data_IF_158358008697
#
_entry.id   IF_158358008697
#
_cell.length_a   1.000
_cell.length_b   1.000
_cell.length_c   1.000
_cell.angle_alpha   90.00
_cell.angle_beta   90.00
_cell.angle_gamma   90.00
#
_symmetry.space_group_name_H-M   'P 1'
#
loop_
_entity.id
_entity.type
_entity.pdbx_description
1 polymer ?
#
# COMPACT_ATOMS: atom_id res chain seq x y z
N UNK A 1 -2.21 -15.66 24.53
CA UNK A 1 -1.58 -14.64 24.28
C UNK A 1 -0.63 -15.03 23.13
N UNK A 2 0.10 -16.19 22.98
CA UNK A 2 1.32 -16.34 22.53
C UNK A 2 0.90 -16.69 20.48
N UNK A 3 -0.67 -16.68 20.71
CA UNK A 3 -1.22 -17.27 19.39
C UNK A 3 -1.25 -15.66 18.52
N UNK A 4 -1.76 -14.81 19.42
CA UNK A 4 -2.14 -13.52 18.50
C UNK A 4 -0.76 -12.52 18.54
N UNK A 5 0.44 -12.87 19.62
CA UNK A 5 1.85 -12.46 19.21
C UNK A 5 2.44 -13.05 18.00
N UNK A 6 2.09 -14.63 17.39
CA UNK A 6 2.24 -15.08 16.33
C UNK A 6 1.84 -14.74 15.17
N UNK A 7 0.63 -14.67 15.18
CA UNK A 7 -0.12 -13.56 13.86
C UNK A 7 0.17 -12.47 13.63
N UNK A 8 0.27 -11.73 14.60
CA UNK A 8 1.11 -10.45 14.64
C UNK A 8 2.52 -10.21 14.16
N UNK A 9 3.19 -11.10 14.44
CA UNK A 9 4.63 -11.72 14.20
C UNK A 9 4.58 -11.69 12.40
N UNK A 10 4.02 -12.72 12.27
CA UNK A 10 3.78 -13.00 11.00
C UNK A 10 3.40 -11.99 9.61
N UNK A 11 2.38 -11.28 10.34
CA UNK A 11 1.82 -9.73 9.74
C UNK A 11 3.15 -8.53 9.70
N UNK A 12 4.04 -8.50 10.52
CA UNK A 12 5.16 -7.95 10.10
C UNK A 12 6.01 -8.31 8.87
N UNK A 13 6.64 -10.03 9.28
CA UNK A 13 7.04 -10.41 8.33
C UNK A 13 6.77 -10.12 7.09
N UNK A 14 5.54 -9.87 6.68
CA UNK A 14 4.96 -10.33 5.46
C UNK A 14 4.94 -8.68 4.82
N UNK A 15 5.50 -7.84 5.93
CA UNK A 15 5.57 -6.78 5.15
C UNK A 15 6.70 -5.68 5.67
N UNK A 16 7.81 -5.45 4.73
CA UNK A 16 8.98 -4.82 4.71
C UNK A 16 8.44 -3.52 5.15
N UNK A 17 7.39 -2.73 4.27
CA UNK A 17 6.97 -1.87 4.87
C UNK A 17 6.96 -1.12 6.30
N UNK A 18 5.75 -2.24 6.44
CA UNK A 18 5.47 -2.07 8.50
C UNK A 18 6.96 -2.32 9.17
N UNK A 19 7.67 -3.57 9.00
CA UNK A 19 8.89 -3.50 9.43
C UNK A 19 9.29 -2.20 9.36
N UNK A 20 9.66 -1.74 8.62
CA UNK A 20 10.53 -0.20 8.54
C UNK A 20 9.71 0.81 9.27
N UNK A 21 8.28 1.07 9.20
CA UNK A 21 7.73 1.49 10.28
C UNK A 21 7.87 1.41 11.49
N UNK A 22 7.93 0.44 12.00
CA UNK A 22 8.24 -0.15 13.40
C UNK A 22 9.99 0.00 14.03
N UNK A 23 10.95 0.12 12.82
CA UNK A 23 12.38 0.76 13.23
C UNK A 23 12.92 -0.57 13.01
N UNK A 24 12.45 -1.32 12.26
CA UNK A 24 13.13 -2.79 12.19
C UNK A 24 13.90 -2.67 10.64
N UNK A 25 15.03 -3.27 10.55
CA UNK A 25 15.91 -2.86 9.18
C UNK A 25 16.04 -4.06 8.76
N UNK A 26 15.31 -5.77 9.15
CA UNK A 26 15.06 -6.52 7.89
C UNK A 26 14.43 -6.38 6.71
N UNK A 27 14.90 -6.55 5.87
CA UNK A 27 14.41 -6.03 4.77
C UNK A 27 14.22 -4.85 4.45
N UNK A 28 15.27 -4.12 4.89
CA UNK A 28 15.17 -2.61 4.68
C UNK A 28 15.22 -2.35 3.33
N UNK A 29 15.70 -3.08 2.39
CA UNK A 29 15.52 -2.64 0.56
C UNK A 29 14.00 -3.01 -0.04
N UNK A 30 13.53 -3.81 0.78
CA UNK A 30 12.56 -4.13 -0.08
C UNK A 30 11.03 -3.50 -0.08
N UNK A 31 10.33 -2.81 -0.85
CA UNK A 31 8.71 -2.83 -1.19
C UNK A 31 8.12 -4.07 -0.48
N UNK A 32 6.68 -3.74 -0.31
CA UNK A 32 5.96 -4.73 0.02
C UNK A 32 5.28 -5.55 -1.03
N UNK A 33 5.07 -6.80 -0.86
CA UNK A 33 4.55 -7.38 -2.00
C UNK A 33 2.67 -7.26 -2.27
N UNK A 34 2.43 -6.29 -3.61
CA UNK A 34 1.05 -5.54 -3.73
C UNK A 34 0.53 -6.72 -4.75
N UNK A 35 0.69 -7.64 -4.74
CA UNK A 35 0.16 -8.63 -5.79
C UNK A 35 -1.03 -9.68 -5.29
N UNK A 36 -2.29 -9.68 -6.19
CA UNK A 36 -3.09 -10.26 -5.96
C UNK A 36 -3.02 -12.08 -5.55
N UNK A 37 -2.14 -12.60 -5.37
CA UNK A 37 -1.08 -13.73 -5.12
C UNK A 37 -0.94 -13.68 -4.01
N UNK A 38 -0.22 -12.57 -3.28
CA UNK A 38 0.37 -12.55 -1.83
C UNK A 38 -0.77 -12.24 -1.10
N UNK A 39 -2.13 -11.50 -1.47
CA UNK A 39 -3.10 -11.14 -0.79
C UNK A 39 -4.24 -12.08 -0.83
N UNK A 40 -3.81 -13.71 -1.61
CA UNK A 40 -4.78 -14.95 -1.44
C UNK A 40 -3.79 -15.71 -0.50
N UNK A 41 -2.70 -15.69 -0.62
CA UNK A 41 -1.98 -16.27 0.30
C UNK A 41 -2.60 -15.66 1.97
N UNK A 42 -2.51 -14.51 1.78
CA UNK A 42 -2.17 -14.16 2.93
C UNK A 42 -4.43 -14.23 3.52
N UNK A 43 -5.14 -14.53 2.74
CA UNK A 43 -6.21 -15.07 3.24
C UNK A 43 -6.37 -16.64 3.26
N UNK A 44 -5.47 -17.17 2.82
CA UNK A 44 -5.61 -18.97 2.96
C UNK A 44 -4.99 -18.93 4.62
N UNK A 45 -3.67 -18.20 5.06
CA UNK A 45 -3.51 -18.43 5.99
C UNK A 45 -4.18 -17.80 7.42
N UNK A 46 -4.64 -16.60 6.78
CA UNK A 46 -5.79 -15.99 7.78
C UNK A 46 -7.08 -16.91 8.00
N UNK A 47 -7.29 -18.15 7.43
CA UNK A 47 -8.56 -19.26 7.14
C UNK A 47 -7.55 -20.32 8.13
N UNK A 48 -6.16 -20.73 8.02
CA UNK A 48 -5.69 -21.72 8.81
C UNK A 48 -5.38 -21.05 10.34
N UNK A 49 -5.20 -20.36 10.67
CA UNK A 49 -5.34 -18.92 11.68
C UNK A 49 -6.68 -18.86 12.85
N UNK A 50 -7.35 -18.98 11.90
CA UNK A 50 -9.30 -18.89 12.53
C UNK A 50 -9.48 -20.14 12.55
N UNK A 51 -9.30 -21.75 11.97
CA UNK A 51 -9.14 -22.70 12.26
C UNK A 51 -8.53 -23.08 13.56
N UNK A 52 -7.33 -22.51 13.60
CA UNK A 52 -6.36 -23.05 15.01
C UNK A 52 -7.43 -22.11 16.01
N UNK A 53 -7.75 -21.17 15.75
CA UNK A 53 -8.37 -20.08 17.20
C UNK A 53 -9.50 -20.71 17.74
N UNK A 54 -10.48 -21.20 16.68
CA UNK A 54 -11.44 -21.88 17.16
C UNK A 54 -11.22 -23.26 18.04
N UNK A 55 -10.52 -24.31 17.02
CA UNK A 55 -10.35 -25.49 17.61
C UNK A 55 -9.51 -25.65 19.14
N UNK A 56 -8.40 -24.41 19.37
CA UNK A 56 -7.63 -25.12 20.53
C UNK A 56 -8.04 -23.76 21.48
N UNK A 57 -8.74 -22.78 21.13
CA UNK A 57 -8.83 -21.41 22.31
C UNK A 57 -10.25 -21.62 22.84
N UNK A 58 -10.14 -22.31 23.87
CA UNK A 58 -11.83 -22.00 24.95
C UNK A 58 -11.97 -21.25 25.27
N UNK A 59 -13.55 -20.05 24.37
CA UNK A 59 -13.57 -18.83 24.62
C UNK A 59 -14.01 -18.46 26.31
N UNK A 60 -14.88 -19.93 26.59
CA UNK A 60 -15.59 -19.66 28.16
C UNK A 60 -14.63 -19.58 29.10
N UNK A 61 -13.48 -20.01 29.11
CA UNK A 61 -11.89 -19.72 29.95
C UNK A 61 -11.47 -18.70 29.76
N UNK A 62 -12.03 -17.76 28.94
CA UNK A 62 -10.67 -16.88 28.89
C UNK A 62 -11.39 -15.47 30.23
N UNK A 63 -10.28 -14.92 30.58
CA UNK A 63 -10.80 -13.44 31.31
C UNK A 63 -11.60 -12.56 30.12
N UNK A 64 -11.84 -11.37 30.80
CA UNK A 64 -12.93 -10.82 29.59
C UNK A 64 -12.18 -9.52 29.01
N UNK A 65 -11.20 -9.33 28.98
CA UNK A 65 -10.17 -8.51 28.17
C UNK A 65 -9.56 -9.35 26.98
N UNK A 66 -9.50 -10.89 27.36
CA UNK A 66 -8.97 -12.07 26.21
C UNK A 66 -10.13 -12.21 25.45
N UNK A 67 -11.08 -11.86 26.02
CA UNK A 67 -12.71 -12.47 24.88
C UNK A 67 -12.66 -11.53 24.21
N UNK A 68 -12.85 -10.19 24.71
CA UNK A 68 -12.70 -8.94 24.10
C UNK A 68 -11.31 -9.22 22.58
N UNK A 69 -10.30 -9.29 22.90
CA UNK A 69 -9.32 -9.91 22.02
C UNK A 69 -9.37 -10.98 20.84
N UNK A 70 -10.08 -11.67 21.64
CA UNK A 70 -10.53 -12.57 20.67
C UNK A 70 -11.52 -12.85 19.48
N UNK A 71 -12.45 -12.09 20.06
CA UNK A 71 -13.77 -11.35 18.93
C UNK A 71 -12.76 -10.58 18.16
N UNK A 72 -11.91 -9.95 18.37
CA UNK A 72 -11.40 -8.65 17.66
C UNK A 72 -10.84 -9.60 16.60
N UNK A 73 -9.83 -10.59 17.04
CA UNK A 73 -8.99 -11.35 16.10
C UNK A 73 -9.60 -12.31 14.95
N UNK A 74 -10.71 -12.73 15.66
CA UNK A 74 -12.03 -13.93 14.83
C UNK A 74 -12.65 -12.71 13.42
N UNK A 75 -12.82 -11.36 13.66
CA UNK A 75 -13.32 -10.51 12.97
C UNK A 75 -12.72 -9.87 12.53
N UNK A 76 -11.04 -9.72 12.33
CA UNK A 76 -9.87 -9.56 11.64
C UNK A 76 -9.65 -10.52 11.17
N UNK A 77 -9.67 -12.04 10.94
CA UNK A 77 -9.47 -13.30 10.28
C UNK A 77 -10.52 -13.58 9.55
N UNK A 78 -11.66 -13.30 9.55
CA UNK A 78 -12.83 -13.25 8.83
C UNK A 78 -12.77 -12.38 7.35
N UNK A 79 -12.70 -10.83 7.95
CA UNK A 79 -12.31 -10.13 7.01
C UNK A 79 -11.37 -10.48 5.94
N UNK A 80 -10.17 -10.69 6.70
CA UNK A 80 -9.26 -10.93 5.80
C UNK A 80 -9.68 -11.61 4.53
N UNK A 81 -10.29 -12.94 4.94
CA UNK A 81 -11.08 -14.17 4.24
C UNK A 81 -12.00 -13.59 2.89
N UNK A 82 -12.63 -12.91 3.63
CA UNK A 82 -13.92 -12.11 3.28
C UNK A 82 -13.29 -11.24 1.96
N UNK A 83 -12.33 -10.54 2.15
CA UNK A 83 -11.79 -9.80 0.97
C UNK A 83 -11.21 -10.50 -0.20
N UNK A 84 -11.04 -11.68 0.04
CA UNK A 84 -10.08 -12.39 -1.10
C UNK A 84 -11.69 -12.81 -2.50
N UNK A 85 -12.77 -12.65 -2.21
CA UNK A 85 -13.99 -12.83 -3.17
C UNK A 85 -14.03 -11.44 -4.14
N UNK A 86 -13.33 -10.17 -3.18
CA UNK A 86 -13.40 -8.86 -3.41
C UNK A 86 -12.04 -8.38 -4.07
N UNK A 87 -10.99 -8.80 -4.37
CA UNK A 87 -9.70 -9.15 -4.33
C UNK A 87 -9.46 -8.20 -5.88
N UNK A 88 -10.52 -7.77 -6.67
CA UNK A 88 -10.08 -6.79 -7.50
C UNK A 88 -10.72 -5.72 -7.63
N UNK A 89 -11.80 -5.47 -6.48
CA UNK A 89 -12.84 -4.66 -6.65
C UNK A 89 -12.15 -3.25 -6.23
N UNK A 90 -10.72 -3.43 -5.44
CA UNK A 90 -10.24 -2.45 -4.97
C UNK A 90 -9.24 -1.17 -6.16
N UNK A 91 -9.40 -0.29 -5.98
CA UNK A 91 -8.84 0.65 -7.18
C UNK A 91 -7.00 0.89 -6.36
N UNK A 92 -6.46 0.29 -7.00
CA UNK A 92 -4.98 0.76 -6.40
C UNK A 92 -4.16 1.56 -6.67
N UNK A 93 -5.02 2.82 -7.63
CA UNK A 93 -5.02 4.10 -7.73
C UNK A 93 -6.15 4.46 -7.59
N UNK A 94 -6.11 6.17 -7.13
CA UNK A 94 -7.37 6.70 -7.23
C UNK A 94 -6.89 8.52 -7.09
N UNK A 95 -7.64 9.20 -7.22
CA UNK A 95 -7.39 10.42 -7.26
C UNK A 95 -6.69 11.32 -5.92
N UNK A 96 -7.14 10.04 -4.75
CA UNK A 96 -6.28 10.97 -3.93
C UNK A 96 -4.87 10.11 -3.35
N UNK A 97 -4.84 9.33 -4.19
CA UNK A 97 -3.15 8.92 -4.13
C UNK A 97 -3.41 7.15 -4.43
N UNK A 98 -2.35 6.21 -4.44
CA UNK A 98 -2.01 4.57 -4.17
C UNK A 98 -0.86 4.63 -4.22
N UNK A 99 -0.25 3.10 -4.71
CA UNK A 99 1.49 2.94 -4.77
C UNK A 99 2.17 3.95 -5.13
N UNK A 100 1.87 3.96 -6.34
CA UNK A 100 2.50 5.60 -7.27
C UNK A 100 3.01 6.38 -5.65
N UNK A 101 1.91 6.84 -5.61
CA UNK A 101 2.01 8.26 -4.84
C UNK A 101 2.63 8.33 -3.45
N UNK A 102 2.65 7.04 -2.77
CA UNK A 102 3.50 6.59 -1.61
C UNK A 102 4.93 6.19 -1.23
N UNK A 103 5.44 6.41 -2.44
CA UNK A 103 7.16 6.05 -2.12
C UNK A 103 7.49 7.41 -1.56
N UNK A 104 7.43 8.30 -2.35
CA UNK A 104 8.51 9.53 -1.32
C UNK A 104 7.85 9.84 0.12
N UNK A 105 6.55 9.67 0.40
CA UNK A 105 6.41 9.56 1.58
C UNK A 105 6.70 8.59 2.52
N UNK A 106 6.57 7.63 2.26
CA UNK A 106 7.51 6.17 2.65
C UNK A 106 8.63 6.37 2.79
N UNK A 107 9.91 6.77 1.99
CA UNK A 107 10.96 6.98 2.13
C UNK A 107 11.38 8.40 2.90
N UNK A 108 10.74 9.36 3.10
CA UNK A 108 10.84 10.13 4.07
C UNK A 108 10.82 10.20 5.02
N UNK A 109 9.37 9.19 5.62
CA UNK A 109 9.23 9.22 6.84
C UNK A 109 9.87 8.13 7.29
N UNK A 110 9.87 6.92 6.87
CA UNK A 110 10.24 5.53 7.61
C UNK A 110 11.22 4.70 7.11
N UNK A 111 12.41 5.53 5.99
CA UNK A 111 13.56 4.93 5.44
C UNK A 111 14.59 5.87 6.70
N UNK A 112 14.79 5.44 7.83
CA UNK A 112 15.96 6.17 8.69
C UNK A 112 17.47 6.19 7.95
N UNK A 113 18.39 6.61 7.79
CA UNK A 113 19.68 6.30 7.47
C UNK A 113 20.36 7.30 8.78
N UNK A 114 20.94 5.47 9.70
CA UNK A 114 21.69 6.08 10.71
C UNK A 114 23.21 5.48 10.71
N UNK A 115 22.99 4.47 9.52
CA UNK A 115 24.68 4.06 9.06
C UNK A 115 24.86 3.91 7.44
N UNK A 116 25.78 3.31 7.67
CA UNK A 116 26.39 3.27 6.23
C UNK A 116 25.94 2.30 5.38
N UNK A 117 25.29 1.22 5.91
CA UNK A 117 23.81 0.32 4.78
C UNK A 117 22.65 0.45 4.92
N UNK A 118 22.41 1.64 5.71
CA UNK A 118 20.98 2.30 5.62
C UNK A 118 21.12 2.81 4.26
N UNK A 119 22.39 3.62 3.88
CA UNK A 119 22.90 4.34 2.64
C UNK A 119 22.26 3.39 1.30
N UNK A 120 22.88 2.17 1.72
CA UNK A 120 22.81 1.00 0.14
C UNK A 120 21.38 0.90 0.10
N UNK A 121 20.74 0.57 1.70
CA UNK A 121 19.81 -0.31 1.75
C UNK A 121 18.62 0.66 0.56
N UNK A 122 18.66 2.14 1.30
CA UNK A 122 18.19 3.36 0.66
C UNK A 122 18.11 3.20 -0.75
N UNK A 123 18.95 3.38 -1.51
CA UNK A 123 19.31 3.04 -2.75
C UNK A 123 18.56 1.93 -3.25
N UNK A 124 19.10 0.12 -3.24
CA UNK A 124 18.63 -0.74 -3.31
C UNK A 124 17.13 -0.59 -3.40
N UNK A 125 16.79 0.01 -2.07
CA UNK A 125 14.83 0.14 -2.44
C UNK A 125 14.54 0.90 -3.32
N UNK A 126 14.68 1.96 -3.94
CA UNK A 126 14.75 2.60 -4.87
C UNK A 126 14.47 2.04 -6.50
N UNK A 127 15.83 1.42 -6.49
CA UNK A 127 16.09 0.12 -7.93
C UNK A 127 15.07 -0.96 -8.10
N UNK A 128 14.49 -1.25 -6.59
CA UNK A 128 12.94 -2.23 -6.30
C UNK A 128 12.21 -1.70 -6.54
N UNK A 129 11.98 -0.25 -6.78
CA UNK A 129 10.90 0.59 -7.83
C UNK A 129 9.98 -0.06 -8.79
N UNK A 130 11.47 -0.25 -9.70
CA UNK A 130 11.12 -1.25 -11.25
C UNK A 130 10.22 -2.01 -10.88
N UNK A 131 10.71 -3.06 -10.21
CA UNK A 131 9.67 -4.38 -10.39
C UNK A 131 8.61 -3.98 -9.54
N UNK A 132 8.08 -3.25 -8.81
CA UNK A 132 7.41 -2.90 -7.63
C UNK A 132 6.21 -2.18 -8.94
N UNK A 133 6.38 -1.19 -10.09
CA UNK A 133 5.80 -0.39 -10.95
C UNK A 133 5.49 -1.61 -12.17
N UNK A 134 6.45 -2.46 -12.29
CA UNK A 134 5.89 -3.53 -13.32
C UNK A 134 4.62 -4.16 -12.20
N UNK A 135 4.96 -4.84 -11.21
CA UNK A 135 3.84 -5.63 -11.09
C UNK A 135 2.22 -4.39 -10.36
N UNK A 136 2.61 -3.14 -10.27
CA UNK A 136 1.86 -2.40 -10.34
C UNK A 136 0.67 -2.40 -11.26
N UNK A 137 1.32 -2.46 -12.64
CA UNK A 137 0.87 -2.16 -13.68
C UNK A 137 0.47 -3.42 -14.12
N UNK A 138 0.67 -4.79 -13.72
CA UNK A 138 0.10 -5.97 -14.01
C UNK A 138 -1.19 -5.99 -13.04
N UNK A 139 -0.85 -5.35 -12.38
CA UNK A 139 -2.24 -5.50 -11.00
C UNK A 139 -3.85 -4.90 -12.01
N UNK A 140 -3.47 -3.66 -12.48
CA UNK A 140 -3.91 -2.69 -13.26
C UNK A 140 -4.48 -3.26 -14.03
N UNK A 141 -3.51 -4.19 -15.04
CA UNK A 141 -4.20 -4.61 -16.55
C UNK A 141 -5.34 -6.00 -15.94
N UNK A 142 -4.72 -6.88 -15.09
CA UNK A 142 -6.10 -7.97 -14.79
C UNK A 142 -7.02 -7.39 -13.57
N UNK A 143 -7.65 -6.01 -13.26
CA UNK A 143 -8.53 -5.31 -12.98
C UNK A 143 -9.06 -4.85 -14.25
N UNK A 144 -8.42 -4.40 -14.97
CA UNK A 144 -9.14 -3.85 -16.44
C UNK A 144 -9.94 -5.20 -17.37
N UNK A 145 -8.72 -6.68 -17.24
CA UNK A 145 -9.43 -7.61 -18.01
C UNK A 145 -10.42 -8.19 -17.18
N UNK A 146 -10.60 -7.50 -16.12
CA UNK A 146 -12.48 -8.46 -15.59
C UNK A 146 -13.01 -7.16 -15.28
N UNK A 147 -12.95 -6.12 -16.13
CA UNK A 147 -13.73 -5.03 -16.01
C UNK A 147 -13.93 -3.97 -14.95
N UNK A 148 -13.14 -4.27 -14.42
CA UNK A 148 -12.51 -3.29 -12.83
C UNK A 148 -11.97 -2.06 -13.44
N UNK A 149 -11.88 -1.15 -14.02
CA UNK A 149 -11.20 -0.12 -14.25
C UNK A 149 -12.20 1.05 -13.02
N UNK A 150 -10.99 2.12 -13.09
CA UNK A 150 -11.24 3.40 -11.86
C UNK A 150 -11.96 4.27 -13.04
N UNK A 151 -12.48 5.29 -12.51
CA UNK A 151 -13.82 6.23 -13.05
C UNK A 151 -12.78 7.06 -14.14
N UNK A 152 -13.02 7.61 -15.22
CA UNK A 152 -12.32 8.49 -16.15
C UNK A 152 -11.28 10.11 -14.90
N UNK A 153 -11.79 9.93 -14.36
CA UNK A 153 -11.89 11.81 -13.47
C UNK A 153 -10.49 11.05 -12.39
N UNK A 154 -9.97 9.94 -12.03
CA UNK A 154 -8.82 9.45 -11.62
C UNK A 154 -7.53 9.59 -12.41
N UNK A 155 -7.84 9.59 -13.73
CA UNK A 155 -6.56 9.20 -13.99
C UNK A 155 -5.69 10.41 -14.68
N UNK A 156 -6.12 11.86 -14.58
CA UNK A 156 -5.48 12.77 -14.63
C UNK A 156 -4.74 13.25 -13.49
N UNK A 157 -5.33 13.04 -12.46
CA UNK A 157 -4.80 13.89 -11.43
C UNK A 157 -3.39 12.22 -10.52
N UNK A 158 -3.77 11.20 -10.69
CA UNK A 158 -3.17 9.87 -10.74
C UNK A 158 -1.55 10.49 -11.85
N UNK A 159 -2.02 10.45 -12.90
CA UNK A 159 -0.88 10.79 -13.78
C UNK A 159 -0.15 12.38 -13.57
N UNK A 160 -0.34 13.07 -13.14
CA UNK A 160 0.01 14.73 -12.45
C UNK A 160 0.93 14.59 -11.30
N UNK A 161 -0.10 13.19 -10.42
CA UNK A 161 1.46 12.61 -9.40
C UNK A 161 2.49 12.10 -9.93
N UNK A 162 2.27 11.41 -10.17
CA UNK A 162 3.38 10.45 -11.15
C UNK A 162 4.54 11.43 -11.53
N UNK A 163 3.78 12.59 -12.18
CA UNK A 163 5.01 13.28 -13.07
C UNK A 163 5.52 13.97 -12.37
N UNK A 164 4.99 14.60 -11.37
CA UNK A 164 5.59 14.99 -9.92
C UNK A 164 6.81 14.73 -9.35
N UNK A 165 6.36 13.27 -8.99
CA UNK A 165 7.52 12.81 -8.56
C UNK A 165 8.96 12.49 -9.09
N UNK A 166 8.80 12.60 -10.24
CA UNK A 166 9.71 12.35 -11.23
C UNK A 166 10.26 13.55 -11.57
N UNK A 167 9.71 14.86 -11.19
CA UNK A 167 10.15 16.62 -11.30
C UNK A 167 11.35 17.00 -10.78
N UNK A 168 11.90 18.30 -11.36
CA UNK A 168 13.32 18.30 -10.41
C UNK A 168 14.53 18.36 -10.23
N UNK A 169 15.51 18.74 -9.91
CA UNK A 169 16.72 18.13 -10.20
C UNK A 169 16.93 16.72 -9.25
N UNK A 170 17.64 15.74 -9.52
CA UNK A 170 18.49 15.24 -10.75
C UNK A 170 17.75 14.95 -11.97
N UNK A 171 16.44 15.33 -12.07
CA UNK A 171 15.05 14.18 -13.26
C UNK A 171 15.49 15.64 -14.42
N UNK A 172 15.79 16.49 -13.56
CA UNK A 172 15.63 17.83 -14.88
C UNK A 172 16.96 18.98 -14.30
N UNK A 173 17.25 19.53 -15.56
CA UNK A 173 18.42 20.42 -15.37
C UNK A 173 17.30 22.08 -14.45
N UNK A 174 17.23 22.14 -13.28
CA UNK A 174 16.91 22.82 -12.48
C UNK A 174 17.25 22.88 -11.06
N UNK A 175 16.76 24.21 -10.49
CA UNK A 175 17.73 24.45 -9.47
C UNK A 175 16.58 24.15 -8.10
N UNK A 176 15.60 23.74 -8.63
CA UNK A 176 14.54 22.98 -7.79
C UNK A 176 15.03 21.64 -7.63
N UNK A 177 14.94 21.31 -5.89
CA UNK A 177 15.65 19.54 -6.11
C UNK A 177 13.83 18.79 -5.86
N UNK A 178 14.27 17.30 -6.64
CA UNK A 178 13.66 16.38 -6.01
C UNK A 178 13.46 15.90 -4.66
N UNK A 179 12.39 15.81 -3.97
CA UNK A 179 12.03 15.78 -2.84
C UNK A 179 12.46 14.39 -2.17
N UNK A 180 12.61 13.42 -3.04
CA UNK A 180 13.31 11.91 -2.51
C UNK A 180 14.52 12.42 -2.95
N UNK A 181 15.58 13.17 -3.63
CA UNK A 181 17.07 13.73 -3.60
C UNK A 181 17.36 14.34 -2.36
N UNK A 182 16.22 15.52 -2.09
CA UNK A 182 16.68 16.49 -1.29
C UNK A 182 16.61 15.68 0.31
N UNK A 183 15.65 15.11 0.82
CA UNK A 183 15.67 14.17 1.77
C UNK A 183 16.95 12.88 2.37
N UNK A 184 17.05 12.57 1.06
CA UNK A 184 18.24 11.35 0.68
C UNK A 184 19.64 12.35 1.06
N UNK A 185 19.71 13.54 0.79
CA UNK A 185 20.86 14.53 0.84
C UNK A 185 20.97 14.75 2.28
N UNK A 186 19.76 15.07 3.25
CA UNK A 186 19.76 15.55 4.32
C UNK A 186 20.20 14.66 5.31
N UNK A 187 19.74 13.50 4.56
CA UNK A 187 20.24 11.85 5.89
C UNK A 187 21.65 11.69 5.86
N UNK A 188 22.38 11.63 4.32
CA UNK A 188 23.52 11.09 4.11
C UNK A 188 24.44 12.24 4.82
N UNK A 189 24.22 13.34 4.64
CA UNK A 189 25.13 14.66 4.93
C UNK A 189 25.20 14.62 6.49
N UNK A 190 24.11 13.92 7.18
CA UNK A 190 24.06 14.13 8.54
C UNK A 190 24.74 12.63 9.15
N UNK A 191 25.15 11.53 8.40
CA UNK A 191 26.34 10.81 8.59
C UNK A 191 27.79 11.01 8.77
N UNK A 192 28.56 10.41 10.02
CA UNK A 192 29.99 10.67 9.78
C UNK A 192 30.79 9.84 9.20
N UNK A 193 30.81 9.86 7.49
CA UNK A 193 31.99 9.45 6.47
C UNK A 193 32.54 10.59 5.83
N UNK A 194 33.66 9.95 5.26
CA UNK A 194 34.75 11.02 4.61
C UNK A 194 33.06 11.03 2.91
N UNK A 195 33.94 12.67 2.88
CA UNK A 195 33.40 13.41 1.66
C UNK A 195 33.46 12.72 0.32
N UNK A 196 34.57 11.55 0.13
CA UNK A 196 34.81 11.05 -1.18
C UNK A 196 33.81 10.00 -1.31
N UNK A 197 33.35 9.16 0.20
CA UNK A 197 32.09 7.83 -0.09
C UNK A 197 30.53 8.65 0.10
N UNK A 198 30.56 10.04 0.33
CA UNK A 198 29.57 11.15 0.22
C UNK A 198 29.38 10.99 -1.53
N UNK A 199 30.45 11.60 -1.68
CA UNK A 199 29.84 11.86 -3.47
C UNK A 199 29.87 10.52 -4.53
N UNK A 200 30.26 9.51 -3.85
CA UNK A 200 30.32 8.41 -4.31
C UNK A 200 28.51 8.06 -3.99
N UNK A 201 27.87 8.27 -3.06
CA UNK A 201 26.46 8.27 -2.46
C UNK A 201 25.51 9.28 -3.21
N UNK A 202 26.25 10.22 -3.24
CA UNK A 202 25.19 11.37 -4.31
C UNK A 202 25.26 10.71 -5.79
N UNK A 203 26.36 10.66 -5.91
CA UNK A 203 26.41 10.10 -7.89
C UNK A 203 25.42 8.61 -8.50
N UNK A 204 25.42 8.02 -6.85
CA UNK A 204 24.81 6.40 -6.92
C UNK A 204 23.02 6.75 -7.14
N UNK A 205 22.95 7.75 -6.25
CA UNK A 205 21.67 7.90 -6.11
C UNK A 205 21.13 9.12 -7.41
N UNK A 206 21.97 9.72 -7.65
CA UNK A 206 21.25 10.46 -9.31
C UNK A 206 20.98 9.65 -10.46
N UNK A 207 22.08 8.56 -10.67
CA UNK A 207 21.88 7.73 -11.33
C UNK A 207 20.58 6.54 -11.48
N UNK A 208 19.90 6.31 -10.01
CA UNK A 208 19.18 5.35 -9.70
C UNK A 208 17.92 6.49 -10.34
N UNK A 209 17.88 7.58 -9.87
CA UNK A 209 16.98 8.31 -9.74
C UNK A 209 16.62 8.39 -11.26
N UNK A 210 16.89 8.61 -12.49
CA UNK A 210 17.47 9.73 -13.88
C UNK A 210 17.39 7.97 -14.51
N UNK A 211 17.69 6.67 -13.96
CA UNK A 211 17.75 5.86 -15.20
C UNK A 211 16.60 5.12 -14.60
N UNK A 212 16.54 4.45 -13.39
CA UNK A 212 15.43 3.46 -12.99
C UNK A 212 14.11 4.04 -12.54
N UNK A 213 14.06 5.15 -11.44
CA UNK A 213 12.98 5.56 -10.85
C UNK A 213 11.69 6.32 -12.56
N UNK A 214 12.73 7.07 -12.89
CA UNK A 214 12.16 7.90 -13.91
C UNK A 214 11.65 6.92 -14.87
N UNK A 215 12.34 6.04 -15.66
CA UNK A 215 11.89 4.65 -16.39
C UNK A 215 10.54 4.44 -15.59
N UNK A 216 10.66 3.83 -14.65
CA UNK A 216 9.64 2.92 -13.92
C UNK A 216 8.44 4.18 -13.83
N UNK A 217 8.29 5.28 -13.58
CA UNK A 217 6.98 6.62 -13.37
C UNK A 217 6.97 6.28 -15.11
N UNK A 218 7.85 6.94 -15.58
CA UNK A 218 6.71 6.97 -17.36
C UNK A 218 6.40 5.87 -18.04
N UNK A 219 6.87 4.76 -17.94
CA UNK A 219 6.18 3.16 -17.89
C UNK A 219 4.44 3.40 -17.53
N UNK A 220 4.79 4.00 -16.30
CA UNK A 220 3.10 3.58 -15.29
C UNK A 220 2.41 5.17 -16.04
N UNK A 221 2.75 6.19 -16.18
CA UNK A 221 2.33 6.89 -17.28
C UNK A 221 1.42 6.90 -18.35
N UNK A 222 2.66 6.35 -19.31
CA UNK A 222 2.00 5.50 -20.56
C UNK A 222 0.75 4.79 -20.21
N UNK A 223 1.07 3.57 -19.24
CA UNK A 223 0.06 2.52 -19.28
C UNK A 223 -1.29 3.35 -18.24
N UNK A 224 -1.29 4.46 -17.94
CA UNK A 224 -2.23 5.12 -17.36
C UNK A 224 -3.08 5.56 -18.21
N UNK A 225 -2.15 6.76 -19.53
CA UNK A 225 -2.70 7.46 -20.41
C UNK A 225 -3.60 6.62 -21.40
N UNK A 226 -3.10 5.30 -21.69
CA UNK A 226 -3.80 4.09 -22.30
C UNK A 226 -4.98 3.72 -21.17
N UNK A 227 -4.97 3.39 -20.56
CA UNK A 227 -6.46 2.69 -19.89
C UNK A 227 -7.37 4.45 -19.21
N UNK A 228 -6.99 5.29 -19.21
CA UNK A 228 -7.74 6.62 -19.39
C UNK A 228 -8.77 6.68 -20.17
N UNK A 229 -8.50 6.04 -21.84
CA UNK A 229 -9.04 6.37 -22.84
C UNK A 229 -10.40 4.80 -22.77
N UNK A 230 -10.23 4.12 -22.00
CA UNK A 230 -10.84 2.96 -21.72
C UNK A 230 -11.82 3.08 -20.39
N UNK A 231 -11.74 4.05 -20.05
CA UNK A 231 -12.40 4.34 -18.61
C UNK A 231 -13.93 4.98 -18.86
N UNK A 232 -14.83 4.57 -18.00
CA UNK A 232 -15.97 5.22 -17.93
C UNK A 232 -16.12 6.62 -16.90
N UNK A 233 -17.44 7.34 -17.21
CA UNK A 233 -17.93 8.01 -16.07
C UNK A 233 -18.97 7.61 -15.07
N UNK A 234 -18.87 6.58 -15.39
CA UNK A 234 -19.56 5.89 -13.48
C UNK A 234 -19.02 5.70 -12.64
N UNK A 235 -19.04 6.77 -11.96
CA UNK A 235 -18.72 7.24 -10.37
C UNK A 235 -18.54 6.01 -9.23
N UNK A 236 -19.76 5.02 -9.32
CA UNK A 236 -20.21 3.99 -8.46
C UNK A 236 -19.66 2.81 -8.24
N UNK A 237 -19.69 1.96 -7.07
CA UNK A 237 -19.70 0.67 -7.29
C UNK A 237 -20.92 -0.17 -7.75
N UNK A 238 -22.13 0.25 -8.11
CA UNK A 238 -23.22 -0.24 -8.84
C UNK A 238 -23.19 -0.70 -10.31
N UNK A 239 -21.64 -0.05 -10.69
CA UNK A 239 -21.21 -0.34 -12.24
C UNK A 239 -20.79 -1.82 -12.23
N UNK A 240 -20.15 -2.59 -11.23
CA UNK A 240 -19.92 -3.84 -10.64
C UNK A 240 -21.20 -4.82 -11.05
N UNK A 241 -21.22 -5.89 -11.89
CA UNK A 241 -22.62 -7.06 -11.66
C UNK A 241 -22.53 -7.45 -10.61
N UNK A 242 -21.41 -8.00 -8.97
CA UNK A 242 -21.53 -7.44 -7.94
C UNK A 242 -21.43 -6.48 -6.80
N UNK A 243 -21.68 -5.33 -7.42
CA UNK A 243 -21.26 -4.15 -6.97
C UNK A 243 -22.24 -3.80 -5.70
N UNK A 244 -23.35 -4.55 -5.52
CA UNK A 244 -24.28 -4.12 -4.05
C UNK A 244 -23.89 -5.09 -2.99
N UNK A 245 -23.16 -6.33 -3.40
CA UNK A 245 -22.44 -7.41 -2.13
C UNK A 245 -21.06 -6.78 -1.96
N UNK A 246 -20.43 -5.98 -2.95
CA UNK A 246 -18.91 -5.38 -2.57
C UNK A 246 -19.42 -4.03 -1.50
N UNK A 247 -20.24 -3.19 -1.57
CA UNK A 247 -20.56 -2.20 -0.86
C UNK A 247 -21.20 -2.91 0.18
N UNK A 248 -21.62 -3.84 0.38
CA UNK A 248 -23.00 -3.91 1.53
C UNK A 248 -21.32 -4.89 2.37
N UNK A 249 -19.97 -5.28 1.45
CA UNK A 249 -19.14 -5.90 2.21
C UNK A 249 -17.72 -4.68 2.77
N UNK A 250 -17.82 -3.70 2.17
CA UNK A 250 -17.11 -2.34 2.62
C UNK A 250 -17.92 -1.67 4.04
N UNK A 251 -19.20 -1.59 4.09
CA UNK A 251 -20.03 -1.90 4.95
C UNK A 251 -19.86 -2.05 6.05
N UNK A 252 -20.03 -3.24 5.97
CA UNK A 252 -19.53 -4.31 7.60
C UNK A 252 -18.03 -3.86 8.08
N UNK A 253 -17.53 -3.81 7.10
CA UNK A 253 -15.77 -3.51 7.37
C UNK A 253 -16.00 -1.90 8.33
N UNK A 254 -16.40 -1.02 7.82
CA UNK A 254 -16.48 0.24 8.58
C UNK A 254 -17.45 0.22 10.02
N UNK A 255 -18.47 -0.11 9.55
CA UNK A 255 -19.67 0.10 10.87
C UNK A 255 -19.54 -2.00 12.02
N UNK A 256 -19.08 -2.39 11.72
CA UNK A 256 -18.96 -3.76 12.42
C UNK A 256 -20.32 -4.53 12.89
N UNK A 257 -21.60 -3.83 12.77
CA UNK A 257 -23.08 -3.96 13.02
C UNK A 257 -23.53 -4.90 11.82
N UNK A 258 -23.12 -5.13 10.55
CA UNK A 258 -23.86 -5.85 9.93
C UNK A 258 -25.25 -4.67 9.37
N UNK A 259 -25.10 -3.28 9.37
CA UNK A 259 -26.11 -2.38 8.87
C UNK A 259 -26.15 -2.51 7.59
N UNK A 260 -27.35 -2.07 6.98
CA UNK A 260 -27.87 -2.41 5.29
C UNK A 260 -27.04 -0.77 5.64
N UNK A 261 -27.06 -0.14 4.17
CA UNK A 261 -26.87 0.66 3.79
C UNK A 261 -27.91 1.78 3.99
N UNK A 262 -29.55 1.79 4.01
CA UNK A 262 -30.41 2.37 4.42
C UNK A 262 -30.67 2.79 5.87
N UNK A 263 -30.57 1.29 6.44
CA UNK A 263 -30.37 2.08 8.34
C UNK A 263 -29.16 2.76 8.71
N UNK A 264 -27.88 2.54 8.34
CA UNK A 264 -26.91 3.53 8.27
C UNK A 264 -27.20 4.62 7.70
N UNK A 265 -28.35 4.92 6.66
CA UNK A 265 -28.88 6.51 6.09
C UNK A 265 -29.93 7.27 7.29
N UNK A 266 -30.49 6.30 7.60
CA UNK A 266 -31.63 6.85 8.74
C UNK A 266 -30.81 6.92 9.76
N UNK A 267 -29.76 6.13 10.22
CA UNK A 267 -29.26 6.57 11.56
C UNK A 267 -28.60 8.26 11.36
N UNK A 268 -28.04 8.14 10.26
CA UNK A 268 -27.46 9.65 9.75
C UNK A 268 -28.23 10.71 9.91
N UNK A 269 -29.65 10.36 9.10
CA UNK A 269 -30.47 11.80 9.65
C UNK A 269 -31.46 12.12 10.59
N UNK A 270 -31.02 10.81 11.62
CA UNK A 270 -32.00 10.88 12.89
C UNK A 270 -31.00 12.05 13.90
N UNK A 271 -29.73 11.63 13.62
CA UNK A 271 -28.19 12.81 14.23
C UNK A 271 -28.03 13.90 14.09
N UNK A 272 -28.45 13.95 12.36
CA UNK A 272 -28.80 15.52 11.91
C UNK A 272 -29.56 16.46 12.43
N UNK A 273 -30.82 15.57 12.55
CA UNK A 273 -32.06 16.48 13.66
C UNK A 273 -31.80 16.70 15.13
N UNK A 274 -31.29 15.59 15.65
CA UNK A 274 -30.76 15.77 17.03
C UNK A 274 -29.57 17.00 17.21
#
# INVERSE_FOLDING_TARGET
RQFFESVFQDSVLDSPEFQASLGYKSNYDKWDDITWEASRQRAYRAKDDLDYLEKNIDFDKLDENTKISYRLMVKRLQRIIDNDNFIFHNYLITHRGGKHSSIPSFLINYHRIDEEQDVKDYISRLRNVEPLMDDLILQLKLRQDVKKIAPAFVFPQAIKTSENIISGYPFEETKKQNVIYEDFMKKLNALEMSDALKLRYQSEMEAVLVTIVNYSYRKLITFLEEQQKLADNNHGVWKFEDGAEYYQHTLDGYTTLGLTAEEIHEIGLSEVER
#
